data_IF_157561236221
#
_entry.id   IF_157561236221
#
_cell.length_a   1.000
_cell.length_b   1.000
_cell.length_c   1.000
_cell.angle_alpha   90.00
_cell.angle_beta   90.00
_cell.angle_gamma   90.00
#
_symmetry.space_group_name_H-M   'P 1'
#
loop_
_entity.id
_entity.type
_entity.pdbx_description
1 polymer ?
#
# COMPACT_ATOMS: atom_id res chain seq x y z
N UNK A 1 6.67 -18.83 9.27
CA UNK A 1 4.92 -18.45 9.00
C UNK A 1 5.14 -17.39 7.98
N UNK A 2 3.77 -17.57 7.78
CA UNK A 2 3.18 -16.82 6.31
C UNK A 2 2.57 -16.12 6.35
N UNK A 3 2.72 -14.62 6.00
CA UNK A 3 1.54 -13.81 6.53
C UNK A 3 1.13 -13.52 4.90
N UNK A 4 -0.31 -13.53 4.82
CA UNK A 4 -0.93 -13.56 3.63
C UNK A 4 -1.88 -12.04 3.75
N UNK A 5 -1.97 -11.14 3.27
CA UNK A 5 -2.77 -9.68 3.87
C UNK A 5 -3.59 -9.53 2.26
N UNK A 6 -4.48 -9.35 2.33
CA UNK A 6 -5.44 -8.79 1.43
C UNK A 6 -5.29 -7.42 0.81
N UNK A 7 -4.55 -6.65 0.09
CA UNK A 7 -4.45 -4.98 0.21
C UNK A 7 -5.41 -4.35 -0.79
N UNK A 8 -6.79 -5.18 -0.53
CA UNK A 8 -7.80 -3.89 -1.62
C UNK A 8 -8.39 -3.15 -0.93
N UNK A 9 -9.27 -2.66 -1.03
CA UNK A 9 -10.31 -1.93 -0.33
C UNK A 9 -11.55 -2.45 0.26
N UNK A 10 -12.39 -3.29 -1.33
CA UNK A 10 -13.40 -4.12 -0.41
C UNK A 10 -12.78 -5.41 0.10
N UNK A 11 -12.03 -5.46 1.23
CA UNK A 11 -11.73 -6.50 1.82
C UNK A 11 -10.75 -6.11 3.08
N UNK A 12 -11.21 -4.58 3.29
CA UNK A 12 -10.84 -4.17 5.04
C UNK A 12 -9.41 -3.28 4.32
N UNK A 13 -8.77 -3.13 3.61
CA UNK A 13 -8.47 -1.88 2.90
C UNK A 13 -7.02 -1.96 4.07
N UNK A 14 -6.28 -2.66 3.81
CA UNK A 14 -5.55 -3.45 4.55
C UNK A 14 -4.13 -2.24 4.74
N UNK A 15 -4.19 -1.39 6.56
CA UNK A 15 -3.36 0.16 6.66
C UNK A 15 -2.07 -1.10 7.36
N UNK A 16 -0.93 -0.81 5.95
CA UNK A 16 0.38 -1.45 6.44
C UNK A 16 0.99 -0.02 7.61
N UNK A 17 1.43 -0.35 8.77
CA UNK A 17 2.17 0.44 10.03
C UNK A 17 3.69 -0.28 9.55
N UNK A 18 4.76 0.81 9.92
CA UNK A 18 6.34 0.14 9.91
C UNK A 18 6.64 1.37 10.90
N UNK A 19 7.54 0.75 12.02
CA UNK A 19 7.89 1.78 13.41
C UNK A 19 6.67 2.11 13.65
N UNK A 20 5.12 2.02 13.97
CA UNK A 20 4.10 2.65 14.18
C UNK A 20 3.58 4.18 13.18
N UNK A 21 3.83 4.03 11.78
CA UNK A 21 3.90 4.86 10.86
C UNK A 21 3.13 4.32 9.96
N UNK A 22 1.98 4.66 9.38
CA UNK A 22 1.41 4.39 7.97
C UNK A 22 2.31 4.49 7.22
N UNK A 23 2.49 3.53 6.32
CA UNK A 23 3.19 3.74 4.96
C UNK A 23 2.35 3.21 3.99
N UNK A 24 1.23 2.60 3.61
CA UNK A 24 0.96 1.84 3.08
C UNK A 24 -0.60 1.83 3.14
N UNK A 25 -1.58 2.42 3.03
CA UNK A 25 -3.24 2.06 2.73
C UNK A 25 -4.16 1.92 1.32
N UNK A 26 -4.83 0.74 1.49
CA UNK A 26 -5.93 0.74 0.44
C UNK A 26 -5.31 0.10 -0.57
N UNK A 27 -4.15 -0.41 -0.79
CA UNK A 27 -2.94 -1.12 -1.65
C UNK A 27 -2.01 0.62 -1.79
N UNK A 28 -2.27 1.52 -1.76
CA UNK A 28 -1.50 2.62 -2.23
C UNK A 28 -0.30 3.29 -0.76
N UNK A 29 0.81 3.74 -1.54
CA UNK A 29 1.94 4.08 -0.52
C UNK A 29 1.73 5.98 -0.64
N UNK A 30 1.87 6.09 0.70
CA UNK A 30 1.74 7.05 1.30
C UNK A 30 2.95 8.44 1.53
N UNK A 31 3.77 7.70 1.85
CA UNK A 31 5.61 8.43 1.95
C UNK A 31 5.74 8.81 0.86
N UNK A 32 6.28 9.82 0.16
CA UNK A 32 6.75 10.39 -0.75
C UNK A 32 8.00 9.78 -1.74
N UNK A 33 8.53 8.68 -0.78
CA UNK A 33 9.59 8.15 -1.30
C UNK A 33 9.15 6.66 -2.10
N UNK A 34 8.10 6.49 -1.66
CA UNK A 34 7.61 5.50 -2.41
C UNK A 34 6.19 5.82 -3.24
N UNK A 35 5.91 7.10 -3.20
CA UNK A 35 5.30 6.92 -4.05
C UNK A 35 5.29 6.68 -5.86
N UNK A 36 6.39 6.04 -5.77
CA UNK A 36 6.80 6.10 -7.15
C UNK A 36 6.36 4.50 -7.38
N UNK A 37 5.84 4.05 -6.47
CA UNK A 37 5.29 1.83 -6.82
C UNK A 37 4.14 2.13 -6.78
N UNK A 38 3.26 3.43 -6.72
CA UNK A 38 1.99 2.86 -6.62
C UNK A 38 1.54 2.88 -8.13
N UNK A 39 0.53 2.22 -8.07
CA UNK A 39 0.03 1.41 -9.39
C UNK A 39 -0.46 2.88 -10.44
N UNK A 40 -0.47 4.24 -9.70
CA UNK A 40 -0.60 5.30 -11.04
C UNK A 40 0.89 5.42 -11.98
N UNK A 41 1.69 5.45 -11.48
CA UNK A 41 3.17 5.42 -12.27
C UNK A 41 3.46 4.41 -13.18
N UNK A 42 2.57 3.28 -13.16
CA UNK A 42 2.93 2.47 -14.23
C UNK A 42 1.77 2.18 -14.95
N UNK A 43 0.61 2.39 -14.82
CA UNK A 43 -0.69 2.61 -15.61
C UNK A 43 -0.34 3.26 -17.09
N UNK A 44 -0.10 2.31 -18.46
CA UNK A 44 0.59 3.24 -19.27
C UNK A 44 -0.38 4.29 -19.16
N UNK A 45 0.58 5.32 -20.43
CA UNK A 45 0.49 6.07 -21.14
C UNK A 45 -0.43 6.41 -22.40
#
# INVERSE_FOLDING_TARGET
>A
WDMVNIQRSDYGGGEVHFDGKLIRRDGEFLPRELRSLNRSNFATK
#
